data_IF_016382871912
#
_entry.id   IF_016382871912
#
_cell.length_a   1.000
_cell.length_b   1.000
_cell.length_c   1.000
_cell.angle_alpha   90.00
_cell.angle_beta   90.00
_cell.angle_gamma   90.00
#
_symmetry.space_group_name_H-M   'P 1'
#
loop_
_entity.id
_entity.type
_entity.pdbx_description
1 polymer ?
#
# COMPACT_ATOMS: atom_id res chain seq x y z
N UNK A 1 -0.42 -34.60 -5.49
CA UNK A 1 0.42 -33.32 -6.54
C UNK A 1 1.53 -34.15 -6.97
N UNK A 2 1.44 -34.19 -8.17
CA UNK A 2 2.18 -35.11 -8.79
C UNK A 2 3.93 -33.91 -8.80
N UNK A 3 5.03 -34.62 -8.90
CA UNK A 3 6.01 -33.74 -8.48
C UNK A 3 6.47 -32.56 -9.80
N UNK A 4 6.12 -33.05 -10.97
CA UNK A 4 5.93 -31.78 -12.26
C UNK A 4 5.00 -30.84 -11.66
N UNK A 5 4.07 -30.89 -11.12
CA UNK A 5 3.41 -29.83 -10.60
C UNK A 5 3.61 -28.95 -9.82
N UNK A 6 4.77 -29.34 -8.66
CA UNK A 6 5.44 -28.52 -7.80
C UNK A 6 6.16 -27.63 -8.03
N UNK A 7 7.06 -28.23 -9.36
CA UNK A 7 7.81 -27.73 -10.50
C UNK A 7 7.52 -26.43 -10.68
N UNK A 8 6.37 -26.91 -11.38
CA UNK A 8 5.69 -25.58 -12.14
C UNK A 8 4.81 -24.43 -11.19
N UNK A 9 4.65 -24.81 -10.16
CA UNK A 9 4.12 -24.00 -9.01
C UNK A 9 5.39 -23.12 -8.04
N UNK A 10 6.49 -23.53 -8.40
CA UNK A 10 7.46 -23.02 -8.08
C UNK A 10 7.63 -21.88 -9.11
N UNK A 11 7.84 -22.36 -10.66
CA UNK A 11 8.30 -21.28 -11.05
C UNK A 11 6.66 -20.00 -11.55
N UNK A 12 5.94 -20.11 -11.26
CA UNK A 12 4.72 -19.63 -10.93
C UNK A 12 4.91 -18.30 -9.93
N UNK A 13 5.44 -19.30 -8.91
CA UNK A 13 5.82 -17.99 -7.43
C UNK A 13 7.00 -17.38 -7.92
N UNK A 14 8.37 -17.73 -8.48
CA UNK A 14 9.46 -16.84 -8.76
C UNK A 14 9.29 -15.95 -10.20
N UNK A 15 8.05 -16.15 -10.92
CA UNK A 15 7.51 -15.11 -11.71
C UNK A 15 6.96 -13.83 -11.33
N UNK A 16 6.59 -13.90 -10.24
CA UNK A 16 5.54 -13.12 -9.03
C UNK A 16 6.38 -12.39 -8.18
N UNK A 17 7.73 -12.90 -8.44
CA UNK A 17 8.14 -12.44 -7.37
C UNK A 17 8.12 -12.50 -5.55
N UNK A 18 7.72 -13.72 -5.43
CA UNK A 18 7.49 -14.15 -4.18
C UNK A 18 9.06 -15.53 -3.96
N UNK A 19 9.41 -14.94 -2.54
CA UNK A 19 10.43 -15.79 -2.60
C UNK A 19 10.12 -17.31 -2.14
N UNK A 20 10.92 -17.73 -1.77
CA UNK A 20 11.06 -19.81 -1.90
C UNK A 20 10.55 -19.71 0.21
N UNK A 21 11.38 -18.96 0.62
CA UNK A 21 11.17 -18.52 2.38
C UNK A 21 9.41 -18.23 2.80
N UNK A 22 9.02 -17.63 1.97
CA UNK A 22 7.70 -17.29 1.85
C UNK A 22 6.38 -18.73 1.85
N UNK A 23 6.83 -19.67 1.10
CA UNK A 23 6.44 -21.07 1.07
C UNK A 23 6.36 -21.84 1.51
N UNK A 24 7.69 -21.95 3.08
CA UNK A 24 7.46 -22.35 4.14
C UNK A 24 6.15 -22.12 4.62
N UNK A 25 5.34 -20.85 5.12
CA UNK A 25 4.97 -20.77 5.99
C UNK A 25 3.28 -21.05 5.08
N UNK A 26 3.31 -21.19 3.90
CA UNK A 26 2.04 -21.47 3.21
C UNK A 26 2.43 -22.61 2.27
N UNK A 27 3.01 -23.78 2.76
CA UNK A 27 2.79 -25.56 2.09
C UNK A 27 1.36 -25.40 1.19
N UNK A 28 0.48 -25.45 1.89
CA UNK A 28 -1.20 -25.46 1.37
C UNK A 28 -1.15 -25.27 0.02
N UNK A 29 -0.35 -24.13 -0.62
CA UNK A 29 -0.03 -23.64 -2.28
C UNK A 29 0.35 -24.65 -2.94
N UNK A 30 1.39 -25.46 -2.75
CA UNK A 30 1.72 -26.97 -3.42
C UNK A 30 0.85 -27.89 -3.47
N UNK A 31 -0.53 -27.82 -2.84
CA UNK A 31 -1.78 -28.85 -2.95
C UNK A 31 -2.24 -28.83 -3.67
N UNK A 32 -2.19 -27.53 -4.18
CA UNK A 32 -3.36 -26.75 -5.53
C UNK A 32 -2.77 -27.42 -6.98
N UNK A 33 -3.78 -27.01 -8.06
CA UNK A 33 -3.26 -27.52 -9.14
C UNK A 33 -2.74 -26.52 -9.61
N UNK A 34 -1.41 -26.83 -10.88
CA UNK A 34 -0.81 -25.02 -11.30
C UNK A 34 -1.65 -23.91 -11.67
N UNK A 35 -2.85 -24.48 -12.55
CA UNK A 35 -3.93 -23.47 -13.06
C UNK A 35 -4.62 -22.72 -12.16
N UNK A 36 -4.80 -23.37 -11.16
CA UNK A 36 -5.59 -22.94 -10.06
C UNK A 36 -4.90 -21.73 -9.07
N UNK A 37 -3.33 -22.41 -9.44
CA UNK A 37 -2.60 -21.35 -8.72
C UNK A 37 -2.85 -20.14 -9.44
N UNK A 38 -2.23 -20.40 -11.04
CA UNK A 38 -2.28 -19.19 -11.81
C UNK A 38 -3.03 -18.09 -11.69
N UNK A 39 -4.72 -19.10 -11.81
CA UNK A 39 -6.23 -18.34 -12.13
C UNK A 39 -6.66 -17.11 -11.16
N UNK A 40 -6.07 -17.71 -9.77
CA UNK A 40 -5.60 -17.02 -8.20
C UNK A 40 -5.05 -15.91 -8.37
N UNK A 41 -3.61 -15.64 -9.08
CA UNK A 41 -3.06 -14.75 -9.20
C UNK A 41 -3.40 -13.77 -10.20
N UNK A 42 -3.86 -14.07 -10.85
CA UNK A 42 -4.45 -13.21 -12.23
C UNK A 42 -6.09 -12.07 -11.16
N UNK A 43 -6.82 -13.12 -10.60
CA UNK A 43 -7.74 -12.90 -9.66
C UNK A 43 -7.51 -11.43 -8.95
N UNK A 44 -6.53 -11.70 -8.24
CA UNK A 44 -5.50 -10.73 -7.19
C UNK A 44 -5.07 -9.97 -7.75
N UNK A 45 -4.44 -9.53 -9.16
CA UNK A 45 -4.10 -8.38 -9.77
C UNK A 45 -5.14 -7.63 -10.51
N UNK A 46 -6.36 -8.40 -10.98
CA UNK A 46 -7.62 -7.98 -11.09
C UNK A 46 -8.07 -6.69 -10.02
N UNK A 47 -7.45 -7.15 -8.60
CA UNK A 47 -8.43 -6.06 -7.81
C UNK A 47 -6.68 -5.39 -7.24
N UNK A 48 -7.23 -3.94 -7.65
CA UNK A 48 -6.13 -2.90 -7.10
C UNK A 48 -5.51 -2.61 -5.90
N UNK A 49 -6.25 -2.82 -5.34
CA UNK A 49 -5.84 -3.14 -3.08
C UNK A 49 -5.00 -4.21 -3.45
N UNK A 50 -5.55 -5.14 -3.48
CA UNK A 50 -4.46 -6.68 -3.47
C UNK A 50 -3.35 -6.55 -4.63
N UNK A 51 -3.09 -6.05 -6.28
CA UNK A 51 -2.41 -5.82 -6.81
C UNK A 51 -1.00 -5.20 -6.38
N UNK A 52 -1.08 -4.71 -5.10
CA UNK A 52 -0.07 -3.39 -4.47
C UNK A 52 0.43 -4.49 -3.39
N UNK A 53 -0.18 -5.31 -2.92
CA UNK A 53 0.34 -6.11 -2.28
C UNK A 53 1.31 -7.51 -2.68
N UNK A 54 1.37 -7.18 -3.89
CA UNK A 54 1.25 -8.58 -4.91
C UNK A 54 2.82 -9.61 -4.32
N UNK A 55 3.73 -8.70 -3.82
CA UNK A 55 5.20 -8.68 -3.65
C UNK A 55 5.21 -9.45 -2.14
N UNK A 56 4.26 -9.43 -1.12
CA UNK A 56 4.34 -9.25 0.03
C UNK A 56 3.91 -11.38 0.10
N UNK A 57 4.99 -11.59 1.70
CA UNK A 57 4.44 -13.10 1.44
C UNK A 57 3.83 -13.60 1.87
N UNK A 58 2.98 -12.94 2.45
CA UNK A 58 1.14 -13.36 3.22
C UNK A 58 0.20 -13.66 1.72
N UNK A 59 0.59 -12.98 0.84
CA UNK A 59 -0.28 -13.09 -0.65
C UNK A 59 -0.82 -14.58 -0.60
N UNK A 60 0.10 -15.25 -0.65
CA UNK A 60 0.10 -17.04 -0.69
C UNK A 60 -1.10 -17.10 -0.17
N UNK A 61 -1.27 -16.70 1.30
CA UNK A 61 -2.33 -17.23 2.19
C UNK A 61 -3.50 -16.96 1.52
N UNK A 62 -3.90 -16.15 0.59
CA UNK A 62 -5.22 -15.61 -0.05
C UNK A 62 -5.30 -16.42 -1.07
N UNK A 63 -4.12 -16.56 -1.74
CA UNK A 63 -4.08 -17.90 -3.11
C UNK A 63 -4.54 -19.56 -2.16
N UNK A 64 -4.19 -19.86 -1.21
CA UNK A 64 -4.40 -21.32 -0.80
C UNK A 64 -6.17 -21.06 0.44
N UNK A 65 -6.50 -19.67 0.52
CA UNK A 65 -7.78 -19.75 0.89
C UNK A 65 -9.28 -18.57 0.49
N UNK A 66 -8.44 -18.89 -0.76
CA UNK A 66 -9.30 -17.84 -1.93
C UNK A 66 -10.99 -17.47 -1.99
N UNK A 67 -11.73 -18.70 -1.96
CA UNK A 67 -13.02 -18.74 -1.45
C UNK A 67 -13.01 -17.23 -0.20
N UNK A 68 -12.85 -17.57 1.00
CA UNK A 68 -12.39 -16.94 2.21
C UNK A 68 -12.14 -15.31 2.04
N UNK A 69 -11.25 -15.62 1.85
CA UNK A 69 -10.08 -13.78 0.98
C UNK A 69 -11.13 -12.84 0.38
N UNK A 70 -11.86 -13.98 -0.56
CA UNK A 70 -13.09 -12.98 -1.98
C UNK A 70 -13.68 -12.76 -0.88
N UNK A 71 -14.67 -13.82 -0.12
CA UNK A 71 -15.91 -12.98 0.72
C UNK A 71 -15.48 -11.94 1.86
N UNK A 72 -14.38 -12.19 2.13
CA UNK A 72 -14.25 -10.68 3.15
C UNK A 72 -14.33 -10.07 2.75
N UNK A 73 -13.40 -9.34 1.24
CA UNK A 73 -12.83 -8.69 0.75
C UNK A 73 -14.10 -7.94 0.08
N UNK A 74 -14.83 -8.69 -0.13
CA UNK A 74 -16.45 -8.07 -0.41
C UNK A 74 -17.11 -7.47 0.83
N UNK A 75 -16.88 -8.33 2.10
CA UNK A 75 -17.52 -7.06 2.86
C UNK A 75 -16.97 -6.29 3.85
N UNK A 76 -15.22 -6.31 3.27
CA UNK A 76 -14.61 -4.85 3.50
C UNK A 76 -15.07 -3.68 3.42
N UNK A 77 -15.35 -3.93 1.50
CA UNK A 77 -15.79 -3.39 0.27
C UNK A 77 -17.24 -2.62 1.01
N UNK A 78 -18.14 -3.28 1.40
CA UNK A 78 -19.40 -3.13 1.48
C UNK A 78 -19.58 -1.90 3.09
N UNK A 79 -18.70 -2.39 3.48
CA UNK A 79 -18.39 -1.41 5.02
C UNK A 79 -17.52 -0.03 5.13
N UNK A 80 -16.73 0.12 3.44
CA UNK A 80 -16.07 1.03 2.96
C UNK A 80 -14.92 0.97 4.01
N UNK A 81 -14.35 -0.03 4.55
CA UNK A 81 -12.95 0.07 4.65
C UNK A 81 -12.20 -0.45 4.05
N UNK A 82 -10.87 0.78 3.82
CA UNK A 82 -9.97 1.07 2.26
C UNK A 82 -8.79 0.35 2.80
N UNK A 83 -8.13 -0.05 4.57
CA UNK A 83 -7.07 -0.65 4.70
C UNK A 83 -7.19 -2.04 4.84
N UNK A 84 -6.99 -3.05 3.44
CA UNK A 84 -7.40 -4.66 3.31
C UNK A 84 -5.70 -4.75 3.52
N UNK A 85 -5.57 -5.42 4.74
CA UNK A 85 -4.43 -5.76 5.07
C UNK A 85 -4.46 -7.48 4.94
N UNK A 86 -3.63 -8.22 4.30
CA UNK A 86 -3.67 -9.53 4.12
C UNK A 86 -3.52 -10.37 5.05
N UNK A 87 -3.46 -9.75 6.25
CA UNK A 87 -3.29 -10.48 7.53
C UNK A 87 -4.97 -10.95 7.88
N UNK A 88 -6.09 -9.84 7.84
CA UNK A 88 -7.01 -9.80 8.32
C UNK A 88 -8.14 -10.87 7.09
N UNK A 89 -7.42 -10.58 5.64
CA UNK A 89 -8.21 -11.24 4.67
C UNK A 89 -7.99 -12.86 4.99
N UNK A 90 -6.74 -13.50 5.19
CA UNK A 90 -6.31 -14.57 5.37
C UNK A 90 -6.44 -15.51 6.92
N UNK A 91 -6.32 -14.38 7.92
CA UNK A 91 -6.90 -15.03 9.62
C UNK A 91 -8.16 -15.91 9.58
N UNK A 92 -7.89 -16.52 10.80
CA UNK A 92 -9.16 -17.09 11.22
C UNK A 92 -10.31 -15.93 11.45
N UNK A 93 -11.52 -16.87 11.92
CA UNK A 93 -12.94 -16.28 11.78
C UNK A 93 -12.86 -15.24 12.76
N UNK A 94 -12.67 -15.55 14.11
CA UNK A 94 -12.16 -14.77 15.50
C UNK A 94 -11.39 -13.73 15.33
N UNK A 95 -10.32 -14.14 14.55
CA UNK A 95 -9.53 -12.76 14.67
C UNK A 95 -9.95 -11.49 13.29
N UNK A 96 -10.84 -12.59 12.50
CA UNK A 96 -11.28 -11.17 11.41
C UNK A 96 -12.31 -10.43 12.28
N UNK A 97 -13.40 -11.17 12.51
CA UNK A 97 -14.65 -10.81 13.56
C UNK A 97 -14.57 -9.59 14.47
N UNK A 98 -13.33 -9.66 15.39
CA UNK A 98 -13.16 -8.82 16.25
C UNK A 98 -12.70 -7.54 15.47
N UNK A 99 -11.74 -7.77 14.50
CA UNK A 99 -11.19 -6.58 13.69
C UNK A 99 -12.41 -6.11 13.06
N UNK A 100 -13.41 -6.85 12.96
CA UNK A 100 -14.43 -5.88 12.02
C UNK A 100 -15.63 -5.19 13.13
N UNK A 101 -15.54 -5.34 14.24
CA UNK A 101 -16.55 -5.13 15.68
C UNK A 101 -15.60 -4.00 15.85
N UNK A 102 -14.83 -3.99 16.23
CA UNK A 102 -13.50 -2.74 16.20
C UNK A 102 -13.95 -1.40 14.89
N UNK A 103 -14.01 -1.94 14.12
CA UNK A 103 -14.47 -0.66 13.03
C UNK A 103 -13.06 -0.13 12.42
N UNK A 104 -11.88 -0.72 12.76
CA UNK A 104 -10.46 -0.13 13.17
C UNK A 104 -9.76 -0.51 11.35
N UNK A 105 -10.21 0.80 10.62
CA UNK A 105 -9.47 1.21 9.36
C UNK A 105 -7.82 1.26 9.32
N UNK A 106 -7.24 0.76 9.89
CA UNK A 106 -5.71 0.88 10.01
C UNK A 106 -4.98 -0.41 9.49
N UNK A 107 -3.49 0.34 8.90
CA UNK A 107 -2.80 -0.97 8.72
C UNK A 107 -1.90 -1.49 9.93
N UNK A 108 -1.22 -2.85 10.11
CA UNK A 108 -1.00 -3.45 10.95
C UNK A 108 0.63 -2.47 10.33
N UNK A 109 1.73 -1.89 11.58
CA UNK A 109 3.07 -1.42 11.45
C UNK A 109 3.92 -2.32 10.65
N UNK A 110 3.52 -3.53 10.75
CA UNK A 110 4.76 -4.94 9.74
C UNK A 110 4.18 -4.88 8.35
N UNK A 111 2.75 -4.83 8.32
CA UNK A 111 2.46 -4.59 6.89
C UNK A 111 3.13 -3.21 6.11
N UNK A 112 2.69 -2.38 6.88
CA UNK A 112 3.09 -0.84 6.36
C UNK A 112 4.92 -0.78 6.21
N UNK A 113 5.66 -1.58 7.39
CA UNK A 113 7.06 -1.10 7.00
C UNK A 113 7.57 -2.51 5.60
N UNK A 114 6.78 -3.38 5.25
CA UNK A 114 6.72 -4.40 4.57
C UNK A 114 6.97 -3.67 3.07
N UNK A 115 5.93 -3.02 3.04
CA UNK A 115 4.90 -2.13 1.59
C UNK A 115 6.03 -1.11 1.36
N UNK A 116 6.53 -0.34 2.35
CA UNK A 116 7.02 0.81 2.11
C UNK A 116 9.09 0.51 1.80
N UNK A 117 9.35 -0.44 2.35
CA UNK A 117 10.63 -0.96 2.02
C UNK A 117 10.45 -1.70 0.52
N UNK A 118 9.05 -2.37 -0.01
CA UNK A 118 9.25 -2.91 -1.34
C UNK A 118 8.94 -1.63 -2.30
N UNK A 119 8.16 -0.55 -2.19
CA UNK A 119 8.00 0.20 -3.12
C UNK A 119 9.24 1.41 -3.03
N UNK A 120 9.69 1.82 -1.63
CA UNK A 120 10.61 2.45 -1.87
C UNK A 120 12.46 1.80 -2.23
N UNK A 121 12.50 0.56 -2.25
CA UNK A 121 13.95 0.21 -2.14
C UNK A 121 14.67 0.49 -1.05
N UNK A 122 14.22 0.69 0.13
CA UNK A 122 14.95 1.34 0.99
C UNK A 122 14.87 1.23 2.66
N UNK A 123 15.70 0.81 3.51
CA UNK A 123 15.47 0.93 4.65
C UNK A 123 14.40 1.32 5.67
N UNK A 124 13.43 0.59 6.18
CA UNK A 124 12.13 1.85 6.47
C UNK A 124 13.08 2.61 7.84
N UNK A 125 14.03 2.55 8.51
CA UNK A 125 14.68 2.89 9.66
C UNK A 125 15.29 4.20 9.03
N UNK A 126 15.37 4.34 7.47
CA UNK A 126 16.06 5.90 7.33
C UNK A 126 14.61 6.58 7.11
N UNK A 127 13.60 6.49 7.18
CA UNK A 127 12.22 7.19 7.11
C UNK A 127 11.40 7.14 8.34
N UNK A 128 11.33 5.80 9.16
CA UNK A 128 10.30 5.89 10.25
C UNK A 128 10.29 6.62 11.04
N UNK A 129 11.11 7.50 11.13
CA UNK A 129 10.80 8.97 12.55
C UNK A 129 9.62 9.88 11.56
N UNK A 130 10.38 10.12 10.53
CA UNK A 130 9.65 11.28 9.69
C UNK A 130 8.00 11.20 9.45
N UNK A 131 7.93 9.88 9.37
CA UNK A 131 6.72 9.18 8.64
C UNK A 131 5.46 9.27 9.52
N UNK A 132 6.45 8.40 10.74
CA UNK A 132 5.59 8.36 11.85
C UNK A 132 5.23 9.75 12.85
N UNK A 133 5.80 10.82 12.65
CA UNK A 133 5.05 11.65 12.78
C UNK A 133 4.05 12.32 12.39
N UNK A 134 3.22 12.03 11.33
CA UNK A 134 1.65 12.07 10.62
C UNK A 134 1.04 11.33 11.56
N UNK A 135 0.17 11.73 12.51
CA UNK A 135 -1.04 10.65 13.35
C UNK A 135 -1.72 10.12 12.93
N UNK A 136 -1.92 10.20 11.23
CA UNK A 136 -2.73 9.27 10.62
C UNK A 136 -1.33 8.34 9.89
N UNK A 137 -0.17 8.12 10.29
CA UNK A 137 0.54 7.57 9.21
C UNK A 137 0.27 5.79 8.72
N UNK A 138 -1.22 4.63 9.79
CA UNK A 138 -1.14 3.40 9.72
C UNK A 138 -2.62 3.83 8.98
N UNK A 139 -3.68 4.76 8.78
CA UNK A 139 -4.70 4.93 8.30
C UNK A 139 -4.92 4.96 6.88
N UNK A 140 -4.05 5.31 5.99
CA UNK A 140 -3.84 5.49 4.83
C UNK A 140 -3.66 3.95 4.10
N UNK A 141 -4.66 3.83 3.03
CA UNK A 141 -4.27 2.51 2.69
C UNK A 141 -3.39 2.73 1.56
N UNK A 142 -2.72 1.32 1.10
CA UNK A 142 -1.62 0.98 0.35
C UNK A 142 -1.51 1.55 -1.15
N UNK A 143 -3.26 1.15 -1.55
CA UNK A 143 -3.09 2.05 -3.13
C UNK A 143 -2.99 3.29 -3.03
N UNK A 144 -3.37 4.50 -2.18
CA UNK A 144 -3.08 5.33 -2.41
C UNK A 144 -1.81 5.42 -2.25
N UNK A 145 -0.92 5.61 -1.39
CA UNK A 145 0.14 5.65 -1.00
C UNK A 145 1.49 5.40 -2.63
N UNK A 146 1.16 4.37 -3.17
CA UNK A 146 1.45 3.74 -4.33
C UNK A 146 1.17 4.55 -5.59
N UNK A 147 0.10 5.33 -5.47
CA UNK A 147 -0.79 5.94 -6.55
C UNK A 147 0.34 7.50 -6.50
N UNK A 148 0.21 8.15 -5.47
CA UNK A 148 0.71 9.31 -4.93
C UNK A 148 2.63 9.21 -4.92
N UNK A 149 2.90 8.20 -4.69
CA UNK A 149 4.55 7.84 -4.96
C UNK A 149 4.72 7.67 -6.69
N UNK A 150 4.07 6.89 -7.24
CA UNK A 150 4.53 7.02 -8.78
C UNK A 150 3.70 8.06 -9.77
N UNK A 151 2.91 9.01 -8.89
CA UNK A 151 2.92 10.33 -9.75
C UNK A 151 3.98 11.47 -9.20
N UNK A 152 4.34 11.10 -8.37
CA UNK A 152 6.06 11.93 -7.99
C UNK A 152 7.33 11.33 -8.82
N UNK A 153 7.07 10.29 -8.68
CA UNK A 153 8.24 9.78 -9.98
C UNK A 153 7.85 10.37 -11.19
N UNK A 154 6.79 9.97 -11.71
CA UNK A 154 6.58 10.70 -13.57
C UNK A 154 6.39 12.28 -13.43
N UNK A 155 7.05 12.79 -12.64
CA UNK A 155 7.06 14.08 -12.11
C UNK A 155 8.79 14.96 -12.14
N UNK A 156 9.47 13.32 -12.23
CA UNK A 156 10.87 13.38 -11.86
C UNK A 156 11.78 13.57 -10.46
N UNK A 157 10.08 13.78 -9.09
CA UNK A 157 10.75 13.59 -7.75
C UNK A 157 11.87 12.73 -7.89
N UNK A 158 13.19 12.59 -7.59
CA UNK A 158 13.65 11.51 -6.91
C UNK A 158 13.67 10.63 -5.41
N UNK A 159 13.41 9.59 -4.95
CA UNK A 159 13.52 8.78 -4.38
C UNK A 159 13.94 9.36 -2.63
N UNK A 160 15.63 9.74 -2.68
CA UNK A 160 16.41 10.53 -1.55
C UNK A 160 15.34 11.85 -1.61
N UNK A 161 14.54 12.62 -1.92
CA UNK A 161 13.78 14.03 -2.09
C UNK A 161 12.76 13.61 -1.22
N UNK A 162 12.08 12.47 -1.64
CA UNK A 162 10.85 12.08 -1.39
C UNK A 162 10.83 11.96 -0.28
N UNK A 163 11.85 10.78 0.09
CA UNK A 163 11.98 10.18 1.90
C UNK A 163 12.67 11.38 2.98
N UNK A 164 12.85 12.58 2.69
CA UNK A 164 12.93 14.14 3.13
C UNK A 164 11.68 14.39 3.66
N UNK A 165 10.56 14.42 2.54
CA UNK A 165 9.06 15.19 3.05
C UNK A 165 8.26 13.52 2.89
N UNK A 166 8.73 12.88 3.22
CA UNK A 166 8.54 11.04 3.02
C UNK A 166 6.60 11.09 3.10
N UNK A 167 5.69 12.26 4.74
CA UNK A 167 4.59 12.75 4.71
C UNK A 167 3.64 12.90 3.48
N UNK A 168 4.40 13.16 2.12
CA UNK A 168 3.58 13.56 0.99
C UNK A 168 3.06 12.21 0.18
N UNK A 169 3.68 11.36 0.64
CA UNK A 169 3.01 10.13 0.69
C UNK A 169 1.54 9.60 0.82
N UNK A 170 1.51 9.91 2.14
CA UNK A 170 0.02 10.17 3.07
C UNK A 170 -1.44 10.85 2.41
N UNK A 171 -0.88 11.40 1.55
CA UNK A 171 -1.93 12.40 0.86
C UNK A 171 -2.49 11.85 -0.30
N UNK A 172 -3.98 11.85 -0.49
CA UNK A 172 -4.43 11.59 -1.83
C UNK A 172 -3.41 12.41 -2.92
N UNK A 173 -3.54 11.85 -4.21
CA UNK A 173 -2.80 12.12 -5.67
C UNK A 173 -3.58 13.33 -6.11
N UNK A 174 -4.87 13.07 -5.87
CA UNK A 174 -5.71 14.27 -6.16
C UNK A 174 -5.91 15.69 -5.39
N UNK A 175 -5.55 15.46 -4.15
CA UNK A 175 -4.66 16.86 -3.21
C UNK A 175 -3.52 17.32 -3.83
N UNK A 176 -2.68 16.28 -3.61
CA UNK A 176 -1.07 17.07 -4.21
C UNK A 176 -1.25 17.78 -5.49
N UNK A 177 -2.39 16.86 -6.54
CA UNK A 177 -2.22 17.76 -7.83
C UNK A 177 -2.82 19.27 -7.75
N UNK A 178 -4.23 19.20 -7.45
CA UNK A 178 -4.60 20.14 -6.89
C UNK A 178 -4.08 21.62 -5.88
N UNK A 179 -2.96 21.19 -4.89
CA UNK A 179 -1.89 21.91 -4.18
C UNK A 179 -1.01 22.36 -5.50
N UNK A 180 -0.17 21.71 -6.06
CA UNK A 180 0.73 21.66 -7.00
C UNK A 180 0.08 22.82 -8.09
N UNK A 181 -1.05 22.65 -8.68
CA UNK A 181 -1.69 23.30 -9.97
C UNK A 181 -1.79 24.82 -9.25
N UNK A 182 -2.11 24.93 -8.04
CA UNK A 182 -2.45 26.31 -7.08
C UNK A 182 -0.92 27.01 -7.06
N UNK A 183 -0.26 26.60 -6.94
CA UNK A 183 1.25 26.88 -6.66
C UNK A 183 1.84 27.43 -7.58
N UNK A 184 1.67 26.58 -9.10
CA UNK A 184 2.20 26.72 -10.19
C UNK A 184 1.48 28.36 -10.94
N UNK A 185 0.30 28.41 -10.66
CA UNK A 185 -0.81 29.67 -10.40
C UNK A 185 -0.50 30.92 -9.82
N UNK A 186 0.05 30.69 -8.88
CA UNK A 186 0.08 31.81 -8.04
C UNK A 186 1.82 32.54 -8.17
N UNK A 187 0.99 33.66 -8.47
CA UNK A 187 2.36 34.82 -9.08
C UNK A 187 3.35 35.11 -7.60
N UNK A 188 3.05 34.95 -6.72
CA UNK A 188 3.32 35.35 -5.52
C UNK A 188 4.99 34.19 -5.15
N UNK A 189 4.59 32.81 -5.57
CA UNK A 189 5.05 31.86 -5.38
C UNK A 189 6.27 31.51 -6.69
N UNK A 190 7.69 31.94 -6.41
CA UNK A 190 8.66 31.79 -7.40
C UNK A 190 8.69 30.51 -7.55
N UNK A 191 8.73 29.46 -7.59
CA UNK A 191 8.65 28.21 -7.70
C UNK A 191 9.51 27.77 -8.33
N UNK A 192 10.03 28.33 -9.29
CA UNK A 192 11.39 28.00 -10.35
C UNK A 192 13.11 28.37 -9.39
N UNK A 193 12.69 29.14 -8.01
CA UNK A 193 13.55 29.42 -7.59
C UNK A 193 13.72 28.42 -6.21
N UNK A 194 12.77 27.36 -5.91
CA UNK A 194 12.90 26.16 -5.35
C UNK A 194 13.46 25.00 -5.64
N UNK A 195 14.32 24.81 -4.70
CA UNK A 195 14.58 23.17 -4.56
C UNK A 195 13.29 22.10 -4.94
N UNK A 196 13.31 20.74 -5.64
CA UNK A 196 12.03 19.73 -5.38
C UNK A 196 11.82 19.65 -3.87
N UNK A 197 12.92 19.51 -3.12
CA UNK A 197 12.35 19.44 -1.18
C UNK A 197 12.24 20.51 -0.95
N UNK A 198 11.52 21.44 -1.21
CA UNK A 198 11.72 22.84 -0.54
C UNK A 198 9.56 22.81 -1.27
N UNK A 199 9.40 22.31 -2.58
CA UNK A 199 8.14 22.35 -3.39
C UNK A 199 7.72 21.28 -2.28
N UNK A 200 7.87 20.17 -2.81
CA UNK A 200 7.61 19.59 -1.32
C UNK A 200 6.46 19.89 -0.45
N UNK A 201 7.62 20.16 0.23
CA UNK A 201 7.89 20.82 1.66
C UNK A 201 5.99 21.75 2.13
N UNK A 202 6.66 22.84 0.63
CA UNK A 202 5.71 23.92 0.60
C UNK A 202 4.18 23.11 0.51
N UNK A 203 4.16 22.24 -0.23
CA UNK A 203 2.98 21.44 -0.71
C UNK A 203 2.05 20.89 0.29
N UNK A 204 2.98 20.31 1.36
CA UNK A 204 2.62 19.74 2.62
C UNK A 204 2.24 20.55 3.20
N UNK A 205 2.26 21.72 3.71
CA UNK A 205 2.31 23.00 4.07
C UNK A 205 1.21 23.45 4.13
N UNK A 206 0.75 23.87 2.28
CA UNK A 206 -0.52 24.47 1.80
C UNK A 206 -1.86 23.20 2.23
N UNK A 207 -1.45 22.05 2.09
CA UNK A 207 -2.52 21.14 2.00
C UNK A 207 -2.98 20.90 3.68
N UNK A 208 -1.81 20.96 4.56
CA UNK A 208 -2.24 21.20 6.29
C UNK A 208 -2.79 22.63 6.44
N UNK A 209 -2.23 23.70 6.40
CA UNK A 209 -2.83 24.75 6.83
C UNK A 209 -4.16 24.71 6.62
N UNK A 210 -5.19 24.49 5.92
CA UNK A 210 -6.72 24.37 5.95
C UNK A 210 -7.07 23.20 6.92
N UNK A 211 -6.35 22.73 6.81
CA UNK A 211 -7.05 21.51 8.46
C UNK A 211 -6.07 21.68 9.83
N UNK A 212 -5.64 23.26 10.06
CA UNK A 212 -4.77 23.54 11.12
C UNK A 212 -3.49 22.29 11.30
N UNK A 213 -3.03 22.05 10.69
CA UNK A 213 -1.64 21.08 10.93
C UNK A 213 -2.66 19.48 12.17
N UNK A 214 -3.84 19.35 11.76
CA UNK A 214 -3.89 18.07 12.64
C UNK A 214 -4.14 16.71 11.50
N UNK A 215 -3.21 16.85 10.46
CA UNK A 215 -3.07 15.77 9.55
C UNK A 215 -4.36 15.30 8.91
N UNK A 216 -5.57 15.94 8.93
CA UNK A 216 -6.49 15.73 8.30
C UNK A 216 -6.97 16.18 6.94
N UNK A 217 -5.94 16.63 5.94
CA UNK A 217 -5.34 16.56 4.90
C UNK A 217 -5.35 15.49 4.04
N UNK A 218 -5.11 14.80 4.54
CA UNK A 218 -5.02 13.34 3.91
C UNK A 218 -6.49 12.20 3.65
N UNK A 219 -7.75 13.26 4.08
CA UNK A 219 -8.99 12.76 3.90
C UNK A 219 -9.81 13.53 2.55
N UNK A 220 -10.45 12.57 1.77
CA UNK A 220 -10.97 13.54 0.72
C UNK A 220 -12.19 14.33 0.46
N UNK A 221 -12.89 14.40 2.27
CA UNK A 221 -14.32 15.73 2.40
C UNK A 221 -13.82 16.21 3.48
N UNK A 222 -12.29 16.65 3.87
CA UNK A 222 -12.80 17.41 4.46
C UNK A 222 -12.30 19.27 4.12
#
# INVERSE_FOLDING_TARGET
>A
VPPDNIKIIKDILESNNISRESLLNYVRVLTLSPTTVKLRFEEIEAIPELKVLKTHPRILCLIGHHNRARSRLSFLKDMKLNCANLGILGDHSVSFDAHIKEGVDENSIMALKRFMQSILKRDYREFEKDLKRHPFYLKVPFLQIQETLQYLEERNYEIPTILKAIQILLYPKETIIKTFKNMDSNLEIKLARLTDLQKLNLALYLMEKRHHFTGNGIWKNS
#
